data_IF_292273354536
#
_entry.id   IF_292273354536
#
_cell.length_a   1.000
_cell.length_b   1.000
_cell.length_c   1.000
_cell.angle_alpha   90.00
_cell.angle_beta   90.00
_cell.angle_gamma   90.00
#
_symmetry.space_group_name_H-M   'P 1'
#
loop_
_entity.id
_entity.type
_entity.pdbx_description
1 polymer ?
#
# COMPACT_ATOMS: atom_id res chain seq x y z
N UNK A 1 27.52 7.78 -2.61
CA UNK A 1 26.62 9.20 -3.27
C UNK A 1 25.00 7.97 -2.79
N UNK A 2 24.48 8.50 -1.62
CA UNK A 2 23.36 7.99 -1.03
C UNK A 2 22.67 8.20 -2.12
N UNK A 3 22.19 6.31 -2.34
CA UNK A 3 20.62 6.40 -3.38
C UNK A 3 19.38 7.39 -3.05
N UNK A 4 19.31 7.65 -2.00
CA UNK A 4 18.12 7.88 -1.24
C UNK A 4 18.48 8.85 -0.38
N UNK A 5 17.82 10.06 0.44
CA UNK A 5 17.95 11.35 1.07
C UNK A 5 16.76 11.30 1.69
N UNK A 6 16.21 11.11 3.26
CA UNK A 6 15.24 11.13 3.37
C UNK A 6 14.54 12.87 4.11
N UNK A 7 15.73 13.68 3.80
CA UNK A 7 15.64 15.44 3.78
C UNK A 7 15.52 15.71 2.73
N UNK A 8 15.34 15.34 0.97
CA UNK A 8 15.34 15.69 0.24
C UNK A 8 13.36 15.74 -0.06
N UNK A 9 13.40 16.69 -0.81
CA UNK A 9 12.03 17.06 -1.08
C UNK A 9 12.04 16.58 -2.70
N UNK A 10 11.53 15.64 -3.08
CA UNK A 10 11.04 14.77 -4.81
C UNK A 10 10.39 15.46 -5.38
N UNK A 11 10.50 15.61 -6.77
CA UNK A 11 9.98 16.32 -7.86
C UNK A 11 8.66 14.37 -8.00
N UNK A 12 7.67 14.17 -8.08
CA UNK A 12 6.79 12.96 -8.41
C UNK A 12 5.89 12.64 -10.06
N UNK A 13 6.18 11.59 -9.88
CA UNK A 13 5.36 10.86 -10.91
C UNK A 13 4.36 10.20 -10.70
N UNK A 14 2.84 10.32 -10.97
CA UNK A 14 1.85 9.98 -10.51
C UNK A 14 1.05 9.44 -11.56
N UNK A 15 0.64 7.94 -11.76
CA UNK A 15 0.05 7.01 -13.00
C UNK A 15 -0.64 5.92 -12.32
N UNK A 16 -1.86 5.66 -12.57
CA UNK A 16 -2.42 3.81 -12.38
C UNK A 16 -2.46 3.14 -13.24
N UNK A 17 -2.05 1.88 -12.49
CA UNK A 17 -2.06 0.77 -13.15
C UNK A 17 -3.36 -0.39 -12.70
N UNK A 18 -3.55 -1.38 -13.59
CA UNK A 18 -4.68 -2.43 -13.08
C UNK A 18 -3.53 -3.52 -12.49
N UNK A 19 -4.24 -3.93 -11.54
CA UNK A 19 -3.28 -4.67 -10.67
C UNK A 19 -4.35 -6.33 -10.23
N UNK A 20 -5.43 -6.30 -10.15
CA UNK A 20 -6.29 -7.72 -10.49
C UNK A 20 -8.02 -7.61 -10.83
N UNK A 21 -8.45 -8.35 -11.50
CA UNK A 21 -9.73 -8.11 -12.31
C UNK A 21 -9.91 -9.46 -10.88
N UNK A 22 -11.12 -8.53 -10.76
CA UNK A 22 -12.53 -9.79 -10.09
C UNK A 22 -13.63 -9.62 -10.99
N UNK A 23 -15.00 -10.37 -10.15
CA UNK A 23 -16.05 -10.54 -10.93
C UNK A 23 -16.81 -9.77 -11.06
N UNK A 24 -16.42 -8.76 -10.39
CA UNK A 24 -17.65 -7.21 -9.80
C UNK A 24 -16.42 -6.06 -10.81
N UNK A 25 -15.31 -6.26 -11.07
CA UNK A 25 -14.60 -4.70 -11.49
C UNK A 25 -12.88 -5.14 -11.46
N UNK A 26 -12.27 -4.32 -12.19
CA UNK A 26 -11.28 -4.13 -12.09
C UNK A 26 -10.48 -3.36 -10.74
N UNK A 27 -10.11 -3.86 -9.97
CA UNK A 27 -9.13 -3.21 -8.91
C UNK A 27 -7.79 -2.62 -9.56
N UNK A 28 -7.83 -0.82 -9.44
CA UNK A 28 -6.59 -0.44 -9.60
C UNK A 28 -5.93 0.10 -8.38
N UNK A 29 -4.53 0.54 -8.99
CA UNK A 29 -3.43 1.19 -7.97
C UNK A 29 -3.29 2.29 -8.51
N UNK A 30 -2.82 3.64 -7.92
CA UNK A 30 -2.08 4.59 -7.77
C UNK A 30 -1.13 4.50 -7.32
N UNK A 31 0.08 5.27 -8.34
CA UNK A 31 1.48 4.91 -8.16
C UNK A 31 2.08 6.19 -7.53
N UNK A 32 2.18 6.39 -6.94
CA UNK A 32 3.49 7.92 -6.81
C UNK A 32 4.58 7.70 -6.36
N UNK A 33 5.48 8.02 -7.50
CA UNK A 33 6.85 7.59 -7.42
C UNK A 33 7.38 8.86 -7.22
N UNK A 34 8.34 8.54 -6.76
CA UNK A 34 9.55 9.85 -6.51
C UNK A 34 10.49 9.81 -7.58
N UNK A 35 10.58 11.02 -8.22
CA UNK A 35 11.79 11.53 -9.41
C UNK A 35 13.31 11.77 -8.85
N UNK A 36 14.17 10.39 -8.64
CA UNK A 36 15.42 10.08 -8.32
C UNK A 36 16.05 8.89 -8.84
N UNK A 37 17.57 8.82 -8.40
CA UNK A 37 17.78 7.49 -8.60
C UNK A 37 17.45 5.94 -7.54
N UNK A 38 16.84 6.23 -6.60
CA UNK A 38 16.27 4.99 -5.72
C UNK A 38 17.52 4.65 -5.28
N UNK A 39 17.37 3.32 -4.90
CA UNK A 39 16.25 2.37 -4.62
C UNK A 39 15.26 3.58 -3.41
N UNK A 40 14.25 3.53 -3.50
CA UNK A 40 13.60 4.42 -2.62
C UNK A 40 12.83 3.45 -1.54
N UNK A 41 12.04 3.84 -0.16
CA UNK A 41 11.95 2.93 0.42
C UNK A 41 10.33 2.58 -0.08
N UNK A 42 9.45 1.92 0.40
CA UNK A 42 8.31 1.43 -0.63
C UNK A 42 7.02 1.36 0.67
N UNK A 43 6.10 1.87 0.69
CA UNK A 43 4.45 2.27 0.95
C UNK A 43 3.50 1.73 0.51
N UNK A 44 2.45 0.75 1.02
CA UNK A 44 1.18 0.26 0.69
C UNK A 44 0.23 0.80 1.27
N UNK A 45 -0.38 1.60 0.73
CA UNK A 45 -2.08 2.45 1.39
C UNK A 45 -3.09 1.75 1.18
N UNK A 46 -3.76 1.48 2.11
CA UNK A 46 -5.23 1.34 2.05
C UNK A 46 -6.41 1.64 2.54
N UNK A 47 -6.87 2.10 1.59
CA UNK A 47 -8.06 3.04 2.36
C UNK A 47 -8.59 2.40 2.90
N UNK A 48 -9.57 3.55 3.67
CA UNK A 48 -10.90 3.28 4.87
C UNK A 48 -12.36 3.24 3.46
N UNK A 49 -13.10 3.88 4.64
CA UNK A 49 -14.46 3.72 4.28
C UNK A 49 -15.87 2.55 5.10
N UNK A 50 -15.18 2.61 5.82
CA UNK A 50 -15.87 1.37 6.76
C UNK A 50 -15.98 0.16 6.08
N UNK A 51 -15.51 -0.46 5.20
CA UNK A 51 -15.58 -1.32 3.73
C UNK A 51 -16.20 -1.29 2.86
N UNK A 52 -17.23 -0.45 2.81
CA UNK A 52 -18.39 -0.27 2.21
C UNK A 52 -18.18 0.84 1.02
N UNK A 53 -17.45 1.75 1.02
CA UNK A 53 -17.14 3.13 -0.10
C UNK A 53 -15.93 3.41 -0.06
N UNK A 54 -15.26 4.31 -1.03
CA UNK A 54 -14.02 5.06 -1.18
C UNK A 54 -13.21 3.38 -1.70
N UNK A 55 -11.73 4.36 -2.55
CA UNK A 55 -10.96 3.53 -3.43
C UNK A 55 -9.93 4.36 -3.26
N UNK A 56 -9.03 3.95 -4.11
CA UNK A 56 -7.56 3.99 -3.93
C UNK A 56 -7.07 5.65 -4.03
N UNK A 57 -7.81 6.64 -4.26
CA UNK A 57 -8.53 8.22 -4.10
C UNK A 57 -8.47 8.25 -3.11
N UNK A 58 -8.80 7.88 -2.06
CA UNK A 58 -9.09 8.48 -0.61
C UNK A 58 -8.22 9.07 -0.02
N UNK A 59 -6.94 8.64 -0.29
CA UNK A 59 -5.72 9.43 0.42
C UNK A 59 -4.82 10.09 -0.42
N UNK A 60 -5.23 10.66 -1.13
CA UNK A 60 -4.17 11.16 -2.29
C UNK A 60 -3.22 12.10 -1.89
N UNK A 61 -3.67 12.78 -1.03
CA UNK A 61 -2.63 13.98 -0.64
C UNK A 61 -1.76 13.57 0.65
N UNK A 62 -2.16 12.46 1.29
CA UNK A 62 -1.36 11.84 2.08
C UNK A 62 -0.11 11.30 1.15
N UNK A 63 -0.85 10.53 -0.08
CA UNK A 63 0.22 9.78 -0.44
C UNK A 63 1.06 10.10 -1.58
N UNK A 64 0.75 11.13 -2.11
CA UNK A 64 2.09 12.53 -2.48
C UNK A 64 2.65 13.36 -2.03
N UNK A 65 2.48 13.53 -0.16
CA UNK A 65 3.34 13.69 0.45
C UNK A 65 4.36 12.90 0.62
N UNK A 66 4.00 11.41 1.21
CA UNK A 66 5.14 10.35 1.67
C UNK A 66 5.71 10.41 0.03
N UNK A 67 5.55 10.40 -1.10
CA UNK A 67 6.01 10.21 -2.48
C UNK A 67 7.06 11.74 -2.22
N UNK A 68 7.13 12.87 -1.81
CA UNK A 68 7.64 14.13 -2.13
C UNK A 68 9.14 13.96 -0.73
N UNK A 69 8.30 13.17 0.22
CA UNK A 69 9.52 12.68 1.14
C UNK A 69 9.93 11.50 0.61
N UNK A 70 10.29 11.36 -0.49
CA UNK A 70 11.17 10.10 -0.87
C UNK A 70 10.50 8.50 -1.00
N UNK A 71 9.18 8.24 -0.54
CA UNK A 71 8.23 7.24 -0.11
C UNK A 71 7.73 6.36 -1.43
N UNK A 72 8.25 5.70 -2.11
CA UNK A 72 7.52 5.15 -3.22
C UNK A 72 5.81 4.68 -2.48
N UNK A 73 4.73 5.47 -3.26
CA UNK A 73 3.77 5.01 -2.15
C UNK A 73 2.81 4.66 -3.63
N UNK A 74 2.33 3.44 -3.14
CA UNK A 74 1.17 2.61 -3.47
C UNK A 74 -0.04 2.83 -2.75
N UNK A 75 -1.42 3.05 -3.26
CA UNK A 75 -2.74 2.92 -3.44
C UNK A 75 -3.37 2.23 -3.68
N UNK A 76 -4.14 1.14 -3.60
CA UNK A 76 -4.69 0.45 -4.01
C UNK A 76 -6.41 -0.10 -3.60
N UNK A 77 -7.02 -0.25 -4.78
CA UNK A 77 -8.48 -0.49 -4.24
C UNK A 77 -8.92 -2.12 -3.79
N UNK A 78 -9.69 -2.06 -3.13
CA UNK A 78 -10.10 -3.33 -2.40
C UNK A 78 -11.64 -3.73 -2.60
N UNK A 79 -11.73 -4.87 -2.88
CA UNK A 79 -13.85 -5.24 -2.73
C UNK A 79 -14.00 -4.68 -1.96
N UNK A 80 -15.45 -3.64 -1.28
CA UNK A 80 -16.12 -3.78 -1.11
C UNK A 80 -17.06 -4.88 -0.40
N UNK A 81 -17.66 -4.96 0.70
CA UNK A 81 -18.32 -5.30 1.39
C UNK A 81 -19.94 -5.97 0.22
N UNK A 82 -20.42 -4.78 0.14
CA UNK A 82 -20.86 -4.72 -1.11
C UNK A 82 -20.56 -5.69 -2.24
N UNK A 83 -19.87 -6.14 -2.50
CA UNK A 83 -19.12 -6.74 -3.44
C UNK A 83 -18.66 -8.58 -3.24
N UNK A 84 -17.98 -8.22 -2.39
CA UNK A 84 -18.00 -9.18 -1.62
C UNK A 84 -17.41 -9.18 -0.09
N UNK A 85 -17.81 -10.59 0.73
CA UNK A 85 -17.95 -10.16 2.35
C UNK A 85 -16.29 -10.70 2.68
N UNK A 86 -15.87 -10.35 3.69
CA UNK A 86 -14.68 -10.55 4.74
C UNK A 86 -14.48 -12.33 4.70
N UNK A 87 -13.47 -13.12 4.09
CA UNK A 87 -12.15 -11.62 3.77
C UNK A 87 -11.77 -10.87 2.73
N UNK A 88 -12.93 -10.86 2.07
CA UNK A 88 -12.57 -10.68 0.39
C UNK A 88 -11.26 -9.36 0.31
N UNK A 89 -11.66 -8.37 1.58
CA UNK A 89 -10.98 -6.73 1.10
C UNK A 89 -9.11 -7.27 1.47
N UNK A 90 -9.50 -8.56 2.65
CA UNK A 90 -7.72 -8.59 3.19
C UNK A 90 -7.06 -9.71 2.23
N UNK A 91 -7.61 -10.26 1.26
CA UNK A 91 -7.44 -11.00 0.29
C UNK A 91 -6.85 -10.18 -0.53
N UNK A 92 -7.39 -9.30 -0.80
CA UNK A 92 -6.99 -8.27 -2.13
C UNK A 92 -5.89 -7.41 -1.37
N UNK A 93 -5.57 -7.03 -0.21
CA UNK A 93 -4.45 -6.38 0.51
C UNK A 93 -3.47 -6.92 0.65
N UNK A 94 -3.70 -8.73 0.44
CA UNK A 94 -2.42 -9.52 1.13
C UNK A 94 -1.93 -9.77 -1.08
N UNK A 95 -2.86 -9.92 -1.45
CA UNK A 95 -2.56 -9.96 -2.84
C UNK A 95 -1.51 -8.87 -3.04
N UNK A 96 -2.08 -7.52 -3.00
CA UNK A 96 -1.68 -6.32 -3.55
C UNK A 96 0.32 -6.09 -3.28
N UNK A 97 0.24 -6.92 -1.72
CA UNK A 97 1.31 -7.01 -1.13
C UNK A 97 2.18 -7.66 -2.21
N UNK A 98 2.14 -8.56 -2.37
CA UNK A 98 2.69 -9.44 -2.67
C UNK A 98 2.73 -9.25 -4.63
N UNK A 99 2.01 -8.59 -4.92
CA UNK A 99 2.49 -7.89 -6.39
C UNK A 99 3.11 -6.62 -6.47
N UNK A 100 2.93 -6.00 -5.49
CA UNK A 100 4.02 -4.58 -5.20
C UNK A 100 4.92 -5.16 -5.01
N UNK A 101 5.53 -6.40 -4.32
CA UNK A 101 7.07 -7.36 -4.10
C UNK A 101 7.54 -7.03 -5.30
N UNK A 102 6.67 -7.50 -6.55
CA UNK A 102 7.54 -7.76 -7.85
C UNK A 102 7.79 -6.61 -8.62
N UNK A 103 6.88 -5.68 -8.50
CA UNK A 103 6.59 -4.39 -8.93
C UNK A 103 8.03 -3.11 -8.57
N UNK A 104 7.72 -3.02 -7.44
CA UNK A 104 8.59 -2.28 -6.84
C UNK A 104 9.84 -1.94 -7.08
N UNK A 105 10.71 -2.80 -7.68
CA UNK A 105 12.19 -2.49 -8.42
C UNK A 105 11.95 -2.03 -9.70
N UNK A 106 10.90 -2.77 -10.36
CA UNK A 106 10.51 -1.39 -11.74
C UNK A 106 10.52 0.00 -11.85
N UNK A 107 9.96 0.33 -10.58
CA UNK A 107 9.71 1.86 -9.89
C UNK A 107 10.90 2.27 -9.16
N UNK A 108 11.91 1.66 -9.24
CA UNK A 108 12.97 2.16 -8.54
C UNK A 108 12.76 2.27 -6.89
N UNK A 109 11.91 1.32 -6.19
CA UNK A 109 11.47 0.85 -4.86
C UNK A 109 12.75 -0.19 -4.58
N UNK A 110 12.49 -0.25 -3.24
CA UNK A 110 12.98 -1.30 -2.69
C UNK A 110 12.17 -2.34 -1.69
N UNK A 111 11.55 -3.27 -2.53
CA UNK A 111 10.39 -4.39 -1.92
C UNK A 111 10.84 -4.54 -0.72
N UNK A 112 12.27 -4.79 0.02
CA UNK A 112 12.57 -5.45 1.25
C UNK A 112 12.25 -4.45 2.11
N UNK A 113 12.05 -3.24 1.93
CA UNK A 113 11.47 -2.30 2.78
C UNK A 113 10.07 -1.85 3.24
N UNK A 114 8.82 -2.70 2.17
CA UNK A 114 7.43 -2.75 2.01
C UNK A 114 7.22 -2.63 3.58
N UNK A 115 6.41 -1.42 3.62
CA UNK A 115 5.00 -0.71 4.94
C UNK A 115 4.07 -0.88 4.21
N UNK A 116 3.17 -1.21 5.25
CA UNK A 116 1.68 -0.63 5.32
C UNK A 116 1.12 0.35 5.84
N UNK A 117 0.17 0.98 5.38
CA UNK A 117 -0.41 2.32 5.88
C UNK A 117 -2.06 2.00 5.58
N UNK A 118 -2.97 1.83 6.05
CA UNK A 118 -4.30 2.27 6.59
C UNK A 118 -4.88 3.04 7.35
N UNK A 119 -5.84 3.56 6.72
CA UNK A 119 -6.74 4.18 7.63
C UNK A 119 -8.06 3.91 7.51
N UNK A 120 -8.42 3.97 9.10
CA UNK A 120 -9.75 3.46 9.97
C UNK A 120 -9.71 2.09 9.22
N UNK A 121 -11.12 1.73 8.22
CA UNK A 121 -11.20 0.50 8.29
C UNK A 121 -10.09 -0.57 7.24
N UNK A 122 -9.31 0.74 6.17
CA UNK A 122 -8.14 0.12 5.80
C UNK A 122 -6.90 -0.35 6.81
N UNK A 123 -6.55 0.32 7.78
CA UNK A 123 -6.08 -0.18 9.21
C UNK A 123 -6.33 -1.55 9.92
N UNK A 124 -7.48 -1.46 9.66
CA UNK A 124 -7.93 -2.83 10.30
C UNK A 124 -7.30 -3.88 9.32
N UNK A 125 -7.34 -3.62 8.35
CA UNK A 125 -6.42 -4.77 7.21
C UNK A 125 -5.78 -5.05 7.42
N UNK A 126 -4.35 -3.61 7.43
CA UNK A 126 -3.35 -3.92 7.52
C UNK A 126 -2.75 -4.18 9.15
N UNK A 127 -3.42 -4.29 10.23
CA UNK A 127 -3.36 -4.85 11.02
C UNK A 127 -3.56 -6.62 10.87
N UNK A 128 -4.30 -7.06 10.36
CA UNK A 128 -4.85 -8.54 10.18
C UNK A 128 -3.53 -9.10 9.24
N UNK A 129 -2.88 -8.37 8.26
CA UNK A 129 -2.21 -8.59 7.59
C UNK A 129 -0.58 -8.52 7.87
N UNK A 130 -0.74 -7.35 8.86
CA UNK A 130 1.20 -7.44 10.15
C UNK A 130 1.21 -8.38 11.06
N UNK A 131 -0.44 -8.42 11.85
CA UNK A 131 0.05 -10.39 12.79
C UNK A 131 -0.41 -11.36 12.18
N UNK A 132 -1.05 -11.51 10.92
CA UNK A 132 -1.05 -12.45 10.34
C UNK A 132 -0.90 -12.89 8.99
N UNK A 133 0.79 -12.71 8.54
CA UNK A 133 0.65 -12.51 6.50
C UNK A 133 0.80 -13.61 6.48
N UNK A 134 0.53 -14.97 6.88
CA UNK A 134 0.44 -16.34 6.35
C UNK A 134 -0.97 -17.15 6.40
N UNK A 135 -1.68 -16.41 6.88
CA UNK A 135 -2.97 -17.12 7.28
C UNK A 135 -3.68 -17.25 5.58
N UNK A 136 -4.09 -18.87 5.56
CA UNK A 136 -4.87 -19.09 4.11
C UNK A 136 -5.84 -18.58 3.74
N UNK A 137 -6.58 -17.97 4.37
CA UNK A 137 -7.86 -17.41 4.37
C UNK A 137 -7.37 -15.80 3.29
N UNK A 138 -5.85 -15.04 4.22
CA UNK A 138 -5.96 -13.85 3.37
C UNK A 138 -4.95 -14.09 2.03
N UNK A 139 -4.08 -15.56 2.01
CA UNK A 139 -3.27 -15.49 0.84
C UNK A 139 -3.79 -16.83 -0.34
N UNK A 140 -5.76 -16.22 -0.37
CA UNK A 140 -5.91 -17.56 -0.57
C UNK A 140 -6.12 -17.30 -2.33
N UNK A 141 -5.48 -15.66 -2.70
CA UNK A 141 -5.80 -15.70 -4.10
C UNK A 141 -4.30 -15.80 -4.91
N UNK A 142 -4.46 -16.53 -6.13
CA UNK A 142 -3.36 -16.77 -6.45
C UNK A 142 -2.77 -15.73 -7.57
N UNK A 143 -1.23 -15.70 -7.79
CA UNK A 143 -0.67 -14.54 -8.27
C UNK A 143 0.38 -15.63 -8.83
N UNK A 144 0.27 -15.22 -10.34
CA UNK A 144 1.10 -15.29 -11.61
C UNK A 144 2.92 -14.97 -10.97
N UNK A 145 3.75 -15.85 -11.40
CA UNK A 145 5.17 -15.53 -11.30
C UNK A 145 5.56 -15.00 -9.93
N UNK A 146 4.88 -15.20 -9.28
CA UNK A 146 4.93 -14.71 -7.39
C UNK A 146 5.54 -16.14 -6.80
N UNK A 147 5.94 -16.86 -7.36
CA UNK A 147 6.64 -18.11 -6.27
C UNK A 147 7.50 -17.44 -5.59
N UNK A 148 7.34 -17.84 -4.32
CA UNK A 148 7.84 -17.47 -2.84
C UNK A 148 8.15 -16.38 -2.11
N UNK A 149 6.70 -15.33 -3.11
CA UNK A 149 6.74 -13.90 -2.26
C UNK A 149 5.35 -14.51 -1.58
N UNK A 150 5.68 -13.94 -0.28
CA UNK A 150 4.27 -14.02 1.05
C UNK A 150 3.94 -12.46 1.08
N UNK A 151 3.10 -12.30 2.48
CA UNK A 151 2.76 -10.72 2.51
C UNK A 151 3.45 -10.16 3.70
N UNK A 152 4.69 -10.85 4.31
CA UNK A 152 5.27 -10.25 5.24
C UNK A 152 5.15 -9.11 4.97
N UNK A 153 5.58 -7.80 5.52
CA UNK A 153 5.94 -6.30 5.75
C UNK A 153 6.90 -5.79 6.90
N UNK A 154 7.57 -5.46 6.59
CA UNK A 154 8.16 -4.12 7.60
C UNK A 154 8.09 -3.63 8.74
N UNK A 155 7.20 -2.74 8.35
CA UNK A 155 6.36 -2.02 9.20
C UNK A 155 4.82 -2.23 8.90
N UNK A 156 3.52 -1.72 9.66
CA UNK A 156 2.17 -1.47 9.33
C UNK A 156 1.99 -0.54 10.29
N UNK A 157 1.11 0.20 10.32
CA UNK A 157 0.66 1.86 10.84
C UNK A 157 -1.20 1.62 10.37
N UNK A 158 -1.58 2.10 11.01
CA UNK A 158 -2.97 2.49 11.31
C UNK A 158 -3.12 4.27 11.65
N UNK A 159 -3.39 4.72 10.41
CA UNK A 159 -3.79 6.33 10.62
C UNK A 159 -5.19 6.70 11.15
N UNK A 160 -5.24 6.81 12.78
CA UNK A 160 -6.34 7.36 12.85
C UNK A 160 -6.57 9.11 12.79
N UNK A 161 -7.62 9.57 12.14
CA UNK A 161 -8.01 10.53 11.56
C UNK A 161 -7.66 11.31 13.04
N UNK A 162 -6.59 11.95 13.52
CA UNK A 162 -6.67 13.26 14.59
C UNK A 162 -6.90 14.47 14.27
N UNK A 163 -7.65 15.25 14.72
CA UNK A 163 -7.70 16.63 14.78
C UNK A 163 -6.41 17.28 15.31
N UNK A 164 -5.51 16.96 15.60
CA UNK A 164 -4.26 17.44 15.87
C UNK A 164 -3.08 17.55 15.17
N UNK A 165 -2.52 18.26 14.86
CA UNK A 165 -1.37 18.55 13.78
C UNK A 165 -0.36 17.28 14.62
N UNK A 166 0.81 16.75 14.05
CA UNK A 166 1.69 15.82 14.58
C UNK A 166 2.95 16.75 15.12
N UNK A 167 3.01 16.35 16.15
CA UNK A 167 4.15 16.67 17.04
C UNK A 167 5.34 15.90 16.53
N UNK A 168 6.67 16.46 16.08
CA UNK A 168 7.73 15.26 16.29
C UNK A 168 8.13 15.36 17.85
N UNK A 169 8.12 14.34 18.75
CA UNK A 169 8.81 14.17 19.36
C UNK A 169 9.65 13.70 19.12
N UNK A 170 11.41 14.44 19.26
CA UNK A 170 12.52 14.28 19.26
C UNK A 170 12.78 13.27 20.54
N UNK A 171 13.36 12.33 20.51
CA UNK A 171 14.36 11.91 21.33
C UNK A 171 15.87 11.60 21.03
#
# INVERSE_FOLDING_TARGET
MTAYDPEACYEITVWEEDFRQTPTRLLRARICQPVGKGPFPVLLDLHGGAWTFKDRTANVAMAEAMARGGILTVSIDLRLAGEAPYPASVQDANYGIRWLKMKASDWKGDPSTLGLLGSSSGGHVAELLGMRPHDPRYNALPLADAAGLDATVRMWRHARRSATPWRATTM
#
